data_IF_610236304365
#
_entry.id   IF_610236304365
#
_cell.length_a   1.000
_cell.length_b   1.000
_cell.length_c   1.000
_cell.angle_alpha   90.00
_cell.angle_beta   90.00
_cell.angle_gamma   90.00
#
_symmetry.space_group_name_H-M   'P 1'
#
loop_
_entity.id
_entity.type
_entity.pdbx_description
1 polymer ?
#
# COMPACT_ATOMS: atom_id res chain seq x y z
N UNK A 1 5.61 -0.97 17.02
CA UNK A 1 4.39 -1.69 17.51
C UNK A 1 4.21 -2.73 16.23
N UNK A 2 3.53 -3.65 16.41
CA UNK A 2 2.59 -4.53 15.36
C UNK A 2 1.36 -4.18 15.19
N UNK A 3 0.92 -3.97 13.74
CA UNK A 3 -0.50 -3.28 13.81
C UNK A 3 -1.27 -5.08 12.63
N UNK A 4 -1.26 -5.85 12.84
CA UNK A 4 -1.86 -7.06 12.29
C UNK A 4 -2.98 -6.62 11.66
N UNK A 5 -3.97 -5.65 12.32
CA UNK A 5 -5.33 -5.97 11.12
C UNK A 5 -4.73 -4.83 10.19
N UNK A 6 -3.78 -3.86 10.16
CA UNK A 6 -3.51 -2.58 9.33
C UNK A 6 -2.52 -3.90 8.29
N UNK A 7 -1.79 -4.54 8.95
CA UNK A 7 -1.29 -5.41 7.75
C UNK A 7 -1.94 -6.39 7.07
N UNK A 8 -3.14 -6.83 7.58
CA UNK A 8 -4.19 -7.60 6.90
C UNK A 8 -4.72 -6.82 6.02
N UNK A 9 -5.15 -5.60 6.03
CA UNK A 9 -5.82 -4.71 5.12
C UNK A 9 -5.20 -4.37 4.12
N UNK A 10 -3.88 -4.49 4.19
CA UNK A 10 -2.58 -4.00 3.57
C UNK A 10 -2.88 -5.25 2.57
N UNK A 11 -2.54 -6.22 2.71
CA UNK A 11 -2.78 -7.54 2.30
C UNK A 11 -3.79 -7.56 1.40
N UNK A 12 -4.58 -7.58 1.61
CA UNK A 12 -6.17 -7.44 1.27
C UNK A 12 -6.37 -6.43 0.15
N UNK A 13 -6.20 -5.47 -0.02
CA UNK A 13 -5.34 -4.08 -0.96
C UNK A 13 -4.65 -4.37 -2.18
N UNK A 14 -3.23 -4.96 -1.50
CA UNK A 14 -2.52 -5.04 -2.29
C UNK A 14 -2.64 -6.34 -3.03
N UNK A 15 -3.27 -7.10 -2.90
CA UNK A 15 -3.82 -8.48 -3.97
C UNK A 15 -4.61 -8.41 -4.87
N UNK A 16 -5.50 -6.69 -4.97
CA UNK A 16 -6.28 -6.61 -5.79
C UNK A 16 -5.93 -5.22 -6.79
N UNK A 17 -4.63 -4.67 -5.87
CA UNK A 17 -3.75 -3.49 -6.73
C UNK A 17 -3.18 -3.46 -8.09
N UNK A 18 -2.81 -2.58 -8.78
CA UNK A 18 -2.34 -2.76 -10.10
C UNK A 18 -0.94 -3.45 -9.83
N UNK A 19 -0.13 -3.85 -11.01
CA UNK A 19 1.30 -4.46 -10.86
C UNK A 19 1.59 -2.74 -10.56
N UNK A 20 3.17 -2.67 -9.55
CA UNK A 20 4.14 -1.96 -9.24
C UNK A 20 4.65 -1.14 -11.13
N UNK A 21 4.85 -1.61 -12.09
CA UNK A 21 5.11 -1.25 -13.55
C UNK A 21 4.13 -0.27 -13.89
N UNK A 22 2.95 -0.77 -13.73
CA UNK A 22 1.78 0.56 -14.11
C UNK A 22 1.51 1.82 -13.40
N UNK A 23 2.57 2.46 -12.64
CA UNK A 23 2.69 3.29 -11.57
C UNK A 23 1.29 4.70 -11.69
N UNK A 24 0.66 4.83 -13.13
CA UNK A 24 0.03 5.80 -12.67
C UNK A 24 -1.92 5.00 -12.27
N UNK A 25 -1.46 3.69 -13.36
CA UNK A 25 -3.03 3.26 -12.78
C UNK A 25 -3.42 2.34 -10.73
N UNK A 26 -1.58 2.35 -10.97
CA UNK A 26 -1.57 2.02 -9.64
C UNK A 26 -1.81 3.35 -8.79
N UNK A 27 -1.12 4.27 -8.70
CA UNK A 27 -1.72 5.63 -8.01
C UNK A 27 -3.10 5.81 -8.07
N UNK A 28 -3.82 5.68 -8.92
CA UNK A 28 -5.40 6.11 -9.43
C UNK A 28 -5.83 4.52 -8.77
N UNK A 29 -5.31 3.06 -8.12
CA UNK A 29 -6.03 2.51 -7.42
C UNK A 29 -5.99 2.86 -5.58
N UNK A 30 -4.77 3.07 -5.30
CA UNK A 30 -4.54 3.80 -3.94
C UNK A 30 -5.31 4.81 -3.67
N UNK A 31 -5.60 5.77 -4.38
CA UNK A 31 -6.58 7.25 -4.12
C UNK A 31 -7.98 6.76 -3.87
N UNK A 32 -8.59 5.67 -4.84
CA UNK A 32 -9.82 5.07 -5.30
C UNK A 32 -10.10 4.45 -3.75
N UNK A 33 -9.45 3.42 -3.69
CA UNK A 33 -9.56 2.45 -2.43
C UNK A 33 -8.64 2.13 -1.31
N UNK A 34 -10.11 2.48 -0.37
CA UNK A 34 -9.37 2.44 1.49
C UNK A 34 -8.52 1.18 1.52
N UNK A 35 -7.97 1.19 2.73
CA UNK A 35 -7.52 0.02 3.82
C UNK A 35 -8.56 -0.17 4.18
N UNK A 36 -9.52 0.44 4.85
CA UNK A 36 -10.69 0.01 5.55
C UNK A 36 -11.56 -1.26 4.50
N UNK A 37 -11.57 -1.30 3.37
CA UNK A 37 -12.08 -2.21 2.56
C UNK A 37 -13.09 -1.38 1.92
N UNK A 38 -13.88 -1.88 0.61
CA UNK A 38 -15.00 -0.93 -0.20
C UNK A 38 -15.82 -1.24 0.78
N UNK A 39 -16.68 -1.88 1.60
CA UNK A 39 -17.81 -1.73 2.55
C UNK A 39 -18.12 -0.92 3.50
N UNK A 40 -17.20 -0.23 3.99
CA UNK A 40 -16.53 0.53 4.93
C UNK A 40 -17.96 1.94 4.82
N UNK A 41 -18.53 1.46 6.26
CA UNK A 41 -19.43 2.88 6.36
C UNK A 41 -18.90 3.90 7.12
N UNK A 42 -17.93 4.23 7.72
CA UNK A 42 -17.30 5.03 8.71
C UNK A 42 -17.53 6.47 7.43
N UNK A 43 -17.44 7.55 8.03
CA UNK A 43 -17.05 8.72 6.97
C UNK A 43 -15.74 9.21 7.09
N UNK A 44 -14.98 8.36 7.84
CA UNK A 44 -13.47 8.23 8.25
C UNK A 44 -13.24 7.18 7.55
N UNK A 45 -11.59 7.65 6.33
CA UNK A 45 -11.41 6.32 5.90
C UNK A 45 -10.10 6.58 5.37
N UNK A 46 -8.92 5.32 6.12
CA UNK A 46 -7.50 5.43 5.68
C UNK A 46 -6.72 4.82 4.25
N UNK A 47 -5.88 5.52 3.59
CA UNK A 47 -5.64 5.14 2.68
C UNK A 47 -3.86 5.14 2.53
N UNK A 48 -3.49 4.50 1.37
CA UNK A 48 -2.18 4.24 1.22
C UNK A 48 -1.42 5.73 0.50
N UNK A 49 -1.32 7.14 0.95
CA UNK A 49 -0.82 8.11 0.38
C UNK A 49 0.26 7.65 -0.26
N UNK A 50 1.70 7.03 -0.15
CA UNK A 50 2.43 6.95 -0.76
C UNK A 50 3.56 5.71 -0.31
N UNK A 51 4.14 4.70 -1.07
CA UNK A 51 4.61 4.05 -1.27
C UNK A 51 5.89 3.57 -1.56
N UNK A 52 6.55 2.39 -1.17
CA UNK A 52 8.30 2.16 -2.00
C UNK A 52 7.89 0.70 -2.33
N UNK A 53 8.67 0.47 -3.39
CA UNK A 53 8.62 -0.83 -3.73
C UNK A 53 10.16 -1.19 -4.06
N UNK A 54 10.01 -2.27 -4.02
CA UNK A 54 12.11 -2.91 -4.17
C UNK A 54 11.63 -3.92 -4.77
N UNK A 55 11.99 -4.59 -5.86
CA UNK A 55 12.36 -5.68 -6.82
C UNK A 55 13.60 -6.32 -7.16
N UNK A 56 13.81 -7.57 -6.80
CA UNK A 56 15.07 -8.01 -6.87
C UNK A 56 14.81 -9.75 -7.66
N UNK A 57 15.96 -10.29 -7.65
CA UNK A 57 16.00 -12.07 -8.42
C UNK A 57 16.32 -12.69 -7.44
N UNK A 58 16.39 -13.65 -6.44
CA UNK A 58 17.13 -14.59 -6.03
C UNK A 58 16.76 -16.13 -7.00
N UNK A 59 18.04 -16.75 -6.65
CA UNK A 59 17.89 -18.57 -7.46
C UNK A 59 16.68 -18.90 -6.48
N UNK A 60 16.52 -20.06 -7.45
CA UNK A 60 14.93 -20.74 -6.58
C UNK A 60 15.63 -22.01 -6.39
N UNK A 61 15.93 -22.51 -5.45
CA UNK A 61 16.77 -24.26 -5.20
C UNK A 61 16.08 -25.19 -5.32
N UNK A 62 14.59 -25.14 -5.52
CA UNK A 62 14.09 -26.42 -5.80
C UNK A 62 14.06 -26.48 -7.14
N UNK A 63 14.64 -25.28 -8.53
CA UNK A 63 14.49 -25.34 -10.03
C UNK A 63 15.71 -25.14 -10.37
N UNK A 64 16.68 -25.22 -9.75
CA UNK A 64 18.53 -25.19 -10.15
C UNK A 64 18.51 -26.03 -11.64
N UNK A 65 19.72 -25.42 -12.17
CA UNK A 65 19.80 -24.21 -12.42
C UNK A 65 19.66 -22.94 -12.81
N UNK A 66 18.50 -22.90 -13.71
CA UNK A 66 18.09 -22.18 -14.35
C UNK A 66 16.35 -21.25 -13.56
N UNK A 67 16.03 -22.02 -12.26
CA UNK A 67 14.92 -21.95 -11.65
C UNK A 67 15.55 -20.32 -11.05
N UNK A 68 14.42 -19.03 -10.95
CA UNK A 68 14.49 -18.22 -10.50
C UNK A 68 13.31 -17.96 -9.92
N UNK A 69 13.51 -16.93 -9.04
CA UNK A 69 12.05 -16.44 -8.33
C UNK A 69 12.13 -14.98 -7.84
N UNK A 70 10.94 -14.31 -8.50
CA UNK A 70 11.08 -13.04 -9.00
C UNK A 70 10.60 -11.85 -7.27
N UNK A 71 11.00 -11.12 -6.46
CA UNK A 71 10.20 -10.84 -5.11
C UNK A 71 10.33 -9.41 -5.32
N UNK A 72 9.13 -9.06 -5.32
CA UNK A 72 8.68 -7.77 -5.34
C UNK A 72 8.34 -7.19 -4.00
N UNK A 73 8.85 -6.60 -2.94
CA UNK A 73 8.59 -5.74 -1.44
C UNK A 73 7.67 -4.37 -1.89
N UNK A 74 6.42 -4.16 -1.05
CA UNK A 74 5.98 -2.80 -1.28
C UNK A 74 5.48 -2.35 0.12
N UNK A 75 6.06 -1.37 0.37
CA UNK A 75 6.22 -0.58 1.69
C UNK A 75 5.45 0.94 1.74
N UNK A 76 4.36 0.85 2.25
CA UNK A 76 3.55 2.07 2.29
C UNK A 76 4.73 3.12 3.17
N UNK A 77 4.89 4.30 2.77
CA UNK A 77 5.65 5.14 3.55
C UNK A 77 4.65 6.13 4.09
N UNK A 78 3.63 6.53 3.93
CA UNK A 78 2.39 7.35 4.13
C UNK A 78 0.99 7.48 3.88
N UNK A 79 0.36 7.52 4.81
CA UNK A 79 -0.76 7.39 5.23
C UNK A 79 -1.61 8.13 4.90
N UNK A 80 -3.21 8.91 4.57
CA UNK A 80 -3.98 9.63 4.66
C UNK A 80 -5.30 8.73 5.31
N UNK A 81 -5.63 10.13 6.33
CA UNK A 81 -6.94 9.83 7.05
C UNK A 81 -8.11 10.75 6.33
N UNK A 82 -8.85 10.52 5.87
CA UNK A 82 -9.79 11.61 4.69
C UNK A 82 -11.15 11.29 5.33
N UNK A 83 -11.72 12.78 5.71
CA UNK A 83 -13.18 12.75 6.32
C UNK A 83 -13.72 12.74 4.72
N UNK A 84 -14.38 11.54 4.64
CA UNK A 84 -14.76 10.79 2.81
C UNK A 84 -15.87 12.04 2.64
N UNK A 85 -15.62 12.50 1.34
CA UNK A 85 -17.07 13.27 0.86
C UNK A 85 -17.26 14.48 1.81
N UNK A 86 -16.44 15.01 2.94
CA UNK A 86 -16.91 15.63 3.48
C UNK A 86 -16.09 16.92 3.15
N UNK A 87 -16.33 18.38 2.79
CA UNK A 87 -15.57 19.56 2.72
C UNK A 87 -14.46 19.97 3.78
N UNK A 88 -15.18 19.64 5.02
CA UNK A 88 -15.06 20.37 6.29
C UNK A 88 -13.54 18.96 7.31
N UNK A 89 -13.43 19.37 8.15
CA UNK A 89 -11.94 18.70 8.39
C UNK A 89 -13.17 18.10 9.55
N UNK A 90 -13.02 16.52 9.93
CA UNK A 90 -13.04 15.68 10.81
C UNK A 90 -12.10 16.18 12.19
N UNK A 91 -13.54 16.23 13.30
CA UNK A 91 -13.13 16.24 15.13
C UNK A 91 -12.06 15.64 15.21
N UNK A 92 -11.28 16.48 15.98
CA UNK A 92 -9.54 15.91 16.15
C UNK A 92 -10.03 14.47 17.16
N UNK A 93 -11.70 14.29 18.32
CA UNK A 93 -11.93 13.46 18.41
C UNK A 93 -11.94 12.57 18.07
N UNK A 94 -12.75 12.69 16.69
CA UNK A 94 -13.56 11.46 16.10
C UNK A 94 -12.23 10.89 15.10
N UNK A 95 -11.07 11.56 14.46
CA UNK A 95 -9.99 10.94 13.94
C UNK A 95 -9.33 10.37 14.92
N UNK A 96 -9.07 10.75 16.49
CA UNK A 96 -8.12 10.10 17.15
C UNK A 96 -9.46 7.94 17.43
N UNK A 97 -10.14 8.37 17.59
CA UNK A 97 -11.45 7.56 18.56
C UNK A 97 -11.10 6.77 16.79
N UNK A 98 -11.34 6.95 15.63
CA UNK A 98 -10.97 5.96 14.29
C UNK A 98 -9.76 5.18 14.16
N UNK A 99 -8.41 6.41 14.89
CA UNK A 99 -7.44 5.67 14.36
C UNK A 99 -6.90 4.57 15.53
N UNK A 100 -6.55 4.89 16.88
CA UNK A 100 -6.81 4.06 17.82
C UNK A 100 -7.72 3.03 17.65
N UNK A 101 -8.83 2.93 17.85
CA UNK A 101 -9.86 1.74 18.09
C UNK A 101 -9.96 1.25 16.36
N UNK A 102 -9.85 1.28 15.72
CA UNK A 102 -9.40 0.76 14.57
C UNK A 102 -8.43 -0.32 13.87
N UNK A 103 -7.48 0.97 13.99
CA UNK A 103 -5.81 0.53 13.28
C UNK A 103 -4.93 0.48 14.81
N UNK A 104 -5.24 0.74 15.55
CA UNK A 104 -4.05 1.16 16.81
C UNK A 104 -2.62 2.36 16.36
N UNK A 105 -3.39 2.79 15.74
CA UNK A 105 -2.69 3.75 14.95
C UNK A 105 -2.44 5.16 16.30
N UNK A 106 -1.62 5.91 16.52
CA UNK A 106 -1.11 7.04 17.18
C UNK A 106 -1.79 8.17 16.32
N UNK A 107 -2.62 9.05 16.34
CA UNK A 107 -3.31 10.09 15.70
C UNK A 107 -2.37 11.06 16.07
N UNK A 108 -1.28 11.62 16.84
CA UNK A 108 -0.80 12.52 17.38
C UNK A 108 0.42 12.95 15.96
N UNK A 109 0.71 12.01 15.30
CA UNK A 109 1.37 11.96 13.56
C UNK A 109 0.56 12.69 12.61
N UNK A 110 -0.57 12.56 12.75
CA UNK A 110 -1.61 13.04 11.36
C UNK A 110 -1.88 14.87 11.45
N UNK A 111 -1.13 15.12 10.25
CA UNK A 111 -0.91 16.60 10.12
C UNK A 111 -2.01 16.71 9.08
N UNK A 112 -2.67 18.24 9.23
CA UNK A 112 -3.69 18.07 7.96
C UNK A 112 -3.17 19.09 6.78
N UNK A 113 -3.78 18.81 5.75
CA UNK A 113 -3.31 18.93 4.25
C UNK A 113 -3.46 19.91 3.91
N UNK A 114 -3.25 20.88 3.35
CA UNK A 114 -3.97 21.43 2.31
C UNK A 114 -4.91 21.60 1.16
N UNK A 115 -4.54 20.10 0.53
CA UNK A 115 -5.16 19.79 -0.66
C UNK A 115 -6.15 18.80 -0.29
N UNK A 116 -7.76 18.87 -0.67
CA UNK A 116 -8.81 17.72 0.24
C UNK A 116 -7.87 16.22 -1.14
N UNK A 117 -8.20 15.24 -0.34
CA UNK A 117 -7.71 14.22 -0.93
C UNK A 117 -8.64 14.09 -2.69
N UNK A 118 -8.15 12.86 -3.34
CA UNK A 118 -8.17 12.69 -4.33
C UNK A 118 -9.77 13.09 -5.39
N UNK A 119 -9.56 14.47 -6.30
CA UNK A 119 -11.01 14.99 -6.83
C UNK A 119 -11.47 15.75 -5.74
N UNK A 120 -11.39 16.21 -4.64
CA UNK A 120 -12.43 16.34 -3.84
C UNK A 120 -13.06 15.74 -2.94
N UNK A 121 -12.32 14.23 -2.69
CA UNK A 121 -12.62 13.07 -1.85
C UNK A 121 -13.46 13.20 -0.42
N UNK A 122 -12.13 14.69 -0.05
CA UNK A 122 -12.78 15.24 1.53
C UNK A 122 -11.77 15.73 2.05
N UNK A 123 -11.82 16.38 3.11
CA UNK A 123 -10.27 16.87 3.91
C UNK A 123 -9.35 15.57 4.20
N UNK A 124 -8.24 16.00 4.48
CA UNK A 124 -7.18 14.86 4.42
C UNK A 124 -6.10 15.46 5.84
N UNK A 125 -5.78 14.52 6.68
CA UNK A 125 -5.02 14.32 7.42
C UNK A 125 -3.58 13.25 6.92
N UNK A 126 -2.56 13.37 6.72
CA UNK A 126 -1.13 12.82 6.34
C UNK A 126 -0.26 12.25 7.59
N UNK A 127 0.22 11.03 7.99
CA UNK A 127 1.06 10.61 8.79
C UNK A 127 2.65 9.52 8.11
N UNK A 128 3.49 9.49 8.68
CA UNK A 128 4.14 8.56 8.15
C UNK A 128 3.47 7.09 8.69
N UNK A 129 3.65 6.04 7.67
CA UNK A 129 3.87 4.51 8.06
C UNK A 129 4.00 3.91 8.49
N UNK A 130 3.72 2.86 9.57
CA UNK A 130 4.46 2.19 10.35
C UNK A 130 5.09 1.01 9.99
N UNK A 131 6.66 1.49 10.06
CA UNK A 131 7.80 0.34 9.82
C UNK A 131 7.64 -1.06 8.91
N UNK A 132 7.06 -1.67 10.11
CA UNK A 132 5.97 -2.95 10.15
C UNK A 132 5.37 -3.26 8.80
N UNK A 133 4.68 -2.36 8.56
CA UNK A 133 3.98 -2.75 6.98
C UNK A 133 4.42 -2.56 5.77
N UNK A 134 4.64 -4.51 5.43
CA UNK A 134 5.31 -4.84 4.36
C UNK A 134 3.87 -5.60 3.65
N UNK A 135 4.33 -5.79 2.29
CA UNK A 135 3.80 -7.46 1.61
C UNK A 135 5.00 -7.14 0.07
N UNK A 136 4.77 -8.86 0.36
CA UNK A 136 6.14 -9.05 -0.43
C UNK A 136 5.31 -10.85 -1.11
N UNK A 137 5.39 -9.92 -2.80
CA UNK A 137 5.08 -11.18 -3.22
C UNK A 137 6.28 -12.01 -3.57
N UNK A 138 6.31 -13.22 -4.13
CA UNK A 138 7.44 -14.05 -4.70
C UNK A 138 6.78 -14.99 -6.38
N UNK A 139 7.46 -14.82 -7.21
CA UNK A 139 7.14 -15.63 -8.22
C UNK A 139 7.97 -16.36 -8.72
N UNK A 140 7.58 -17.97 -9.18
CA UNK A 140 8.55 -18.56 -9.52
C UNK A 140 8.87 -18.53 -10.83
N UNK A 141 10.12 -18.30 -11.97
CA UNK A 141 10.29 -18.57 -13.41
C UNK A 141 11.56 -18.69 -13.56
N UNK A 142 12.04 -19.76 -15.06
CA UNK A 142 12.77 -20.67 -15.83
C UNK A 142 14.03 -19.50 -16.24
N UNK A 143 14.61 -19.08 -16.10
CA UNK A 143 15.53 -18.08 -16.94
C UNK A 143 15.65 -19.07 -18.14
N UNK A 144 15.67 -18.20 -19.16
CA UNK A 144 16.43 -18.48 -20.56
C UNK A 144 17.74 -19.25 -20.14
N UNK A 145 18.32 -20.04 -20.97
CA UNK A 145 19.36 -20.75 -21.40
C UNK A 145 20.15 -19.47 -21.95
N UNK A 146 21.20 -18.55 -22.08
CA UNK A 146 21.75 -17.99 -23.07
C UNK A 146 22.07 -19.12 -24.49
N UNK A 147 21.45 -18.22 -25.25
CA UNK A 147 21.05 -18.90 -26.59
C UNK A 147 22.79 -18.77 -27.46
N UNK A 148 23.45 -19.85 -27.37
CA UNK A 148 24.62 -20.05 -28.14
C UNK A 148 23.96 -20.20 -29.50
N UNK A 149 23.48 -18.79 -30.40
CA UNK A 149 23.64 -18.72 -31.81
C UNK A 149 25.03 -18.09 -31.76
N UNK A 150 26.11 -19.78 -31.71
CA UNK A 150 27.58 -19.19 -32.59
C UNK A 150 27.27 -18.90 -33.99
N UNK A 151 27.73 -17.73 -34.30
CA UNK A 151 28.35 -17.51 -36.07
C UNK A 151 28.76 -18.41 -36.67
N UNK A 152 28.29 -19.24 -37.48
CA UNK A 152 28.87 -19.73 -38.70
C UNK A 152 28.64 -18.88 -39.89
#
# INVERSE_FOLDING_TARGET
MSHPQLQAALEQLMARAPSALFKRARRLYLDKYPLDGRDCRSALRLFVAEERVEEWVEPDPEAAPLGKIAVVTIRPTRLSLVHWQQSEPASEQMCSDYLQNTWGLDPSGFEAMSDPWFRNGGQQKQAQAPDGLIWTRRSTFTAEAPSTAANE
#
